data_IF_502453409988
#
_entry.id   IF_502453409988
#
_cell.length_a   1.000
_cell.length_b   1.000
_cell.length_c   1.000
_cell.angle_alpha   90.00
_cell.angle_beta   90.00
_cell.angle_gamma   90.00
#
_symmetry.space_group_name_H-M   'P 1'
#
loop_
_entity.id
_entity.type
_entity.pdbx_description
1 polymer ?
#
# COMPACT_ATOMS: atom_id res chain seq x y z
N UNK A 1 -13.99 15.79 11.80
CA UNK A 1 -13.43 14.54 12.60
C UNK A 1 -11.88 14.68 12.26
N UNK A 2 -11.77 14.70 13.99
CA UNK A 2 -9.99 14.45 14.32
C UNK A 2 -9.44 13.09 14.10
N UNK A 3 -8.38 12.81 13.19
CA UNK A 3 -7.95 11.55 13.41
C UNK A 3 -6.21 11.87 14.12
N UNK A 4 -5.80 10.71 15.20
CA UNK A 4 -5.15 10.96 15.97
C UNK A 4 -4.16 9.90 15.59
N UNK A 5 -3.30 10.75 15.19
CA UNK A 5 -1.97 9.94 14.21
C UNK A 5 -0.84 10.06 14.91
N UNK A 6 -0.37 8.48 15.10
CA UNK A 6 0.73 8.42 16.13
C UNK A 6 2.13 9.74 15.10
N UNK A 7 2.66 10.74 15.50
CA UNK A 7 3.96 11.07 14.70
C UNK A 7 5.06 11.83 15.85
N UNK A 8 6.28 11.95 14.65
CA UNK A 8 7.48 11.96 15.12
C UNK A 8 7.86 13.23 14.35
N UNK A 9 8.13 14.57 15.55
CA UNK A 9 8.77 15.76 13.96
C UNK A 9 7.88 16.12 13.26
N UNK A 10 6.46 15.76 13.16
CA UNK A 10 5.28 16.17 11.89
C UNK A 10 5.49 14.70 10.48
N UNK A 11 6.39 14.09 10.86
CA UNK A 11 5.84 12.86 10.11
C UNK A 11 5.18 11.62 10.75
N UNK A 12 4.64 11.09 10.31
CA UNK A 12 3.55 10.11 10.50
C UNK A 12 4.25 8.88 10.59
N UNK A 13 4.18 8.23 11.90
CA UNK A 13 4.85 6.85 12.05
C UNK A 13 4.20 5.70 11.05
N UNK A 14 4.93 4.91 10.72
CA UNK A 14 4.40 3.96 9.65
C UNK A 14 4.84 2.58 10.06
N UNK A 15 4.58 1.07 10.32
CA UNK A 15 4.54 -0.04 9.97
C UNK A 15 5.14 -0.31 8.90
N UNK A 16 6.31 -1.26 8.60
CA UNK A 16 7.22 -1.53 7.57
C UNK A 16 5.51 -1.90 6.14
N UNK A 17 4.61 -2.03 6.34
CA UNK A 17 3.70 -2.11 5.22
C UNK A 17 3.36 -0.84 5.04
N UNK A 18 3.57 0.23 5.43
CA UNK A 18 3.09 1.65 5.75
C UNK A 18 1.91 2.06 6.54
N UNK A 19 1.29 1.06 7.13
CA UNK A 19 -0.18 1.30 7.90
C UNK A 19 0.10 2.48 9.15
N UNK A 20 -0.56 3.18 9.79
CA UNK A 20 -0.38 4.00 10.60
C UNK A 20 -1.07 2.85 11.91
N UNK A 21 -0.91 4.23 12.90
CA UNK A 21 -1.77 3.23 14.19
C UNK A 21 -2.91 3.17 14.53
N UNK A 22 -3.71 4.05 13.39
CA UNK A 22 -5.29 3.51 12.68
C UNK A 22 -5.25 2.18 11.36
N UNK A 23 -5.75 1.19 11.61
CA UNK A 23 -6.33 -0.07 10.69
C UNK A 23 -6.82 0.61 9.57
N UNK A 24 -6.11 0.29 8.63
CA UNK A 24 -7.03 0.79 7.43
C UNK A 24 -6.44 2.21 6.89
N UNK A 25 -5.72 2.91 7.47
CA UNK A 25 -5.06 4.26 7.12
C UNK A 25 -3.73 4.24 6.99
N UNK A 26 -2.87 4.30 5.74
CA UNK A 26 -1.75 4.08 4.96
C UNK A 26 -1.22 5.57 4.85
N UNK A 27 0.38 5.82 4.78
CA UNK A 27 1.01 6.90 4.36
C UNK A 27 2.03 6.33 4.24
N UNK A 28 2.42 7.11 3.16
CA UNK A 28 3.50 7.03 2.26
C UNK A 28 4.56 8.34 2.07
N UNK A 29 5.63 8.54 1.28
CA UNK A 29 6.58 9.50 0.79
C UNK A 29 7.08 10.15 1.57
N UNK A 30 7.27 12.03 1.61
CA UNK A 30 8.11 12.70 2.76
C UNK A 30 7.56 12.70 4.22
N UNK A 31 6.00 12.67 3.89
CA UNK A 31 5.34 12.71 5.49
C UNK A 31 5.35 11.74 6.15
N UNK A 32 6.14 10.80 6.00
CA UNK A 32 6.32 9.47 7.26
C UNK A 32 7.26 9.20 7.11
N UNK A 33 7.33 8.35 8.62
CA UNK A 33 9.03 7.85 9.34
C UNK A 33 8.91 6.28 9.94
N UNK A 34 9.96 5.89 9.58
CA UNK A 34 10.06 4.47 10.00
C UNK A 34 11.65 4.28 10.12
N UNK A 35 12.44 3.37 11.18
CA UNK A 35 13.50 3.37 10.83
C UNK A 35 14.30 2.95 9.62
N UNK A 36 15.49 3.94 9.04
CA UNK A 36 15.98 3.59 8.04
C UNK A 36 15.57 4.22 6.69
N UNK A 37 14.43 5.16 6.73
CA UNK A 37 13.58 6.24 5.94
C UNK A 37 14.45 7.14 4.92
N UNK A 38 14.79 6.94 4.02
CA UNK A 38 15.49 8.36 3.61
C UNK A 38 14.52 9.10 2.87
N UNK A 39 14.40 9.78 2.92
CA UNK A 39 13.85 11.04 1.73
C UNK A 39 13.95 11.27 0.28
N UNK A 40 13.16 10.23 -0.31
CA UNK A 40 13.68 10.14 -1.77
C UNK A 40 12.32 10.22 -2.35
N UNK A 41 12.15 10.64 -3.66
CA UNK A 41 11.14 10.27 -4.89
C UNK A 41 11.29 9.21 -5.04
N UNK A 42 12.34 8.70 -5.22
CA UNK A 42 12.55 6.94 -5.27
C UNK A 42 11.90 5.93 -4.20
N UNK A 43 12.10 6.41 -2.99
CA UNK A 43 11.41 5.73 -1.65
C UNK A 43 9.98 5.60 -1.94
N UNK A 44 9.24 6.79 -1.96
CA UNK A 44 7.99 7.54 -1.81
C UNK A 44 7.37 6.07 -3.45
N UNK A 45 7.87 6.57 -4.39
CA UNK A 45 7.48 4.98 -5.52
C UNK A 45 7.71 3.38 -5.37
N UNK A 46 8.44 2.91 -4.47
CA UNK A 46 8.64 1.76 -3.38
C UNK A 46 7.44 1.39 -2.71
N UNK A 47 7.24 2.52 -1.42
CA UNK A 47 6.42 2.56 -0.50
C UNK A 47 4.53 2.97 -0.82
N UNK A 48 4.43 3.41 -2.14
CA UNK A 48 3.22 2.92 -2.81
C UNK A 48 2.71 2.03 -3.40
N UNK A 49 3.13 1.20 -3.69
CA UNK A 49 2.88 -0.77 -3.98
C UNK A 49 2.83 -1.36 -2.64
N UNK A 50 3.66 -1.26 -2.18
CA UNK A 50 3.49 -1.93 -0.32
C UNK A 50 2.14 -1.26 0.26
N UNK A 51 2.20 -0.21 0.34
CA UNK A 51 0.70 0.63 1.03
C UNK A 51 -0.23 0.44 0.19
N UNK A 52 -0.04 0.04 -0.95
CA UNK A 52 -1.92 -0.21 -1.99
C UNK A 52 -1.84 -1.85 -1.96
N UNK A 53 -1.04 -2.40 -1.94
CA UNK A 53 -0.78 -4.60 -1.80
C UNK A 53 -1.41 -4.43 -0.13
N UNK A 54 -0.94 -4.05 0.55
CA UNK A 54 -1.64 -4.25 2.05
C UNK A 54 -2.87 -3.60 2.39
N UNK A 55 -3.14 -2.52 1.51
CA UNK A 55 -4.50 -2.07 1.65
C UNK A 55 -5.45 -3.46 1.17
N UNK A 56 -5.26 -3.61 0.02
CA UNK A 56 -5.93 -4.62 -0.95
C UNK A 56 -6.02 -5.70 -0.24
N UNK A 57 -5.20 -6.55 0.28
CA UNK A 57 -5.32 -7.44 1.04
C UNK A 57 -6.38 -7.29 2.07
N UNK A 58 -6.27 -6.29 3.08
CA UNK A 58 -7.66 -6.17 4.40
C UNK A 58 -8.69 -5.88 3.46
N UNK A 59 -9.39 -5.22 2.67
CA UNK A 59 -10.06 -4.62 1.69
C UNK A 59 -10.88 -5.70 0.81
N UNK A 60 -10.16 -6.36 0.34
CA UNK A 60 -10.92 -7.11 -1.27
C UNK A 60 -9.92 -8.63 -0.78
N UNK A 61 -11.16 -9.79 -1.03
CA UNK A 61 -11.14 -10.95 -0.95
C UNK A 61 -10.44 -11.52 -1.98
N UNK A 62 -9.15 -12.47 -1.72
CA UNK A 62 -8.83 -12.95 -2.63
C UNK A 62 -9.08 -13.60 -3.88
N UNK A 63 -10.00 -13.80 -4.53
CA UNK A 63 -10.56 -13.78 -5.73
C UNK A 63 -10.73 -12.39 -6.21
N UNK A 64 -10.44 -11.33 -6.11
CA UNK A 64 -10.58 -10.31 -7.13
C UNK A 64 -9.12 -9.27 -7.00
N UNK A 65 -8.36 -9.80 -5.94
CA UNK A 65 -6.76 -8.48 -5.78
C UNK A 65 -5.98 -9.09 -6.21
N UNK A 66 -6.00 -10.02 -7.15
CA UNK A 66 -4.67 -10.88 -8.00
C UNK A 66 -4.29 -9.97 -8.98
N UNK A 67 -3.30 -8.51 -8.55
CA UNK A 67 -2.42 -8.29 -9.01
C UNK A 67 -1.14 -8.59 -9.93
N UNK A 68 -1.50 -10.54 -10.37
CA UNK A 68 -0.66 -10.96 -10.91
C UNK A 68 -0.53 -11.24 -12.24
N UNK A 69 0.66 -10.53 -12.87
CA UNK A 69 1.07 -11.16 -14.28
C UNK A 69 -0.04 -12.53 -14.97
N UNK A 70 -0.45 -13.66 -13.95
CA UNK A 70 -1.08 -14.51 -14.21
C UNK A 70 -2.14 -14.12 -13.92
N UNK A 71 -3.09 -13.30 -13.81
CA UNK A 71 -4.68 -12.86 -14.00
C UNK A 71 -4.46 -12.32 -15.70
N UNK A 72 -3.55 -11.84 -15.69
CA UNK A 72 -3.32 -11.50 -17.59
C UNK A 72 -3.68 -12.84 -18.28
N UNK A 73 -3.01 -13.80 -18.36
CA UNK A 73 -2.81 -15.16 -18.59
C UNK A 73 -4.41 -15.72 -18.79
N UNK A 74 -5.16 -15.93 -17.50
CA UNK A 74 -6.50 -15.98 -17.44
C UNK A 74 -7.24 -15.70 -18.35
N UNK A 75 -7.42 -14.13 -18.09
CA UNK A 75 -7.93 -13.32 -18.81
C UNK A 75 -7.80 -13.36 -20.58
N UNK A 76 -6.57 -13.56 -21.07
CA UNK A 76 -6.69 -14.16 -22.50
C UNK A 76 -7.01 -15.05 -22.61
N UNK A 77 -7.07 -16.32 -21.84
CA UNK A 77 -7.67 -17.28 -22.15
C UNK A 77 -9.34 -17.54 -21.79
N UNK A 78 -10.07 -16.70 -21.80
CA UNK A 78 -11.34 -16.52 -21.70
C UNK A 78 -12.04 -15.53 -22.88
N UNK A 79 -10.78 -14.86 -23.26
CA UNK A 79 -11.73 -13.75 -23.95
C UNK A 79 -11.26 -14.07 -25.46
N UNK A 80 -10.47 -15.44 -25.84
CA UNK A 80 -10.55 -16.06 -27.21
C UNK A 80 -11.86 -16.91 -26.84
N UNK A 81 -12.39 -17.05 -26.60
CA UNK A 81 -13.44 -17.37 -25.90
C UNK A 81 -15.37 -16.60 -26.58
N UNK A 82 -14.74 -15.26 -26.88
CA UNK A 82 -15.77 -14.48 -27.83
C UNK A 82 -15.33 -14.38 -28.84
#
# INVERSE_FOLDING_TARGET
>A
MVLDLAAERNLIEVDSMMETNIKGVYAIGDGVTYPGKVALIAAGFGEAPTAVTALAKNFIPISEWQCTALQWGLLNEKMSLL
#
